data_IF_180634739420
#
_entry.id   IF_180634739420
#
_cell.length_a   1.000
_cell.length_b   1.000
_cell.length_c   1.000
_cell.angle_alpha   90.00
_cell.angle_beta   90.00
_cell.angle_gamma   90.00
#
_symmetry.space_group_name_H-M   'P 1'
#
loop_
_entity.id
_entity.type
_entity.pdbx_description
1 polymer ?
#
# COMPACT_ATOMS: atom_id res chain seq x y z
N UNK A 1 -19.74 -31.70 7.84
CA UNK A 1 -20.19 -30.07 7.85
C UNK A 1 -19.09 -28.82 7.65
N UNK A 2 -18.96 -28.72 6.50
CA UNK A 2 -17.83 -27.49 5.98
C UNK A 2 -18.18 -26.39 6.46
N UNK A 3 -17.66 -25.69 7.46
CA UNK A 3 -17.54 -24.27 7.89
C UNK A 3 -17.22 -23.55 6.90
N UNK A 4 -18.23 -23.03 5.48
CA UNK A 4 -17.67 -22.10 4.66
C UNK A 4 -18.05 -21.08 5.10
N UNK A 5 -16.94 -20.51 5.80
CA UNK A 5 -16.25 -19.06 6.15
C UNK A 5 -16.89 -18.10 4.94
N UNK A 6 -17.94 -17.40 4.69
CA UNK A 6 -18.25 -16.80 3.93
C UNK A 6 -17.47 -15.12 3.89
N UNK A 7 -16.21 -15.32 3.83
CA UNK A 7 -16.17 -13.74 4.39
C UNK A 7 -15.42 -13.17 3.08
N UNK A 8 -15.93 -12.25 3.03
CA UNK A 8 -16.29 -11.12 2.17
C UNK A 8 -14.78 -10.27 1.79
N UNK A 9 -13.50 -11.19 1.95
CA UNK A 9 -12.13 -10.42 1.88
C UNK A 9 -11.70 -9.86 0.92
N UNK A 10 -11.32 -8.84 1.11
CA UNK A 10 -10.82 -7.80 0.05
C UNK A 10 -9.41 -8.95 -0.90
N UNK A 11 -9.99 -9.14 -2.09
CA UNK A 11 -8.94 -9.53 -3.27
C UNK A 11 -8.21 -8.91 -3.46
N UNK A 12 -8.31 -8.08 -4.16
CA UNK A 12 -7.47 -6.86 -4.57
C UNK A 12 -7.53 -5.36 -3.97
N UNK A 13 -6.35 -4.72 -3.60
CA UNK A 13 -7.05 -3.14 -3.19
C UNK A 13 -5.60 -2.17 -3.85
N UNK A 14 -5.93 -1.69 -4.17
CA UNK A 14 -4.50 -0.20 -4.87
C UNK A 14 -4.66 0.91 -3.76
N UNK A 15 -4.16 1.39 -3.61
CA UNK A 15 -3.25 2.65 -2.88
C UNK A 15 -2.48 3.23 -3.43
N UNK A 16 -2.83 4.62 -2.98
CA UNK A 16 -1.62 5.72 -3.21
C UNK A 16 -1.12 6.19 -2.08
N UNK A 17 0.11 6.24 -2.15
CA UNK A 17 1.14 7.16 -1.18
C UNK A 17 1.30 8.19 -1.49
N UNK A 18 2.16 9.43 -0.82
CA UNK A 18 2.82 10.55 -1.06
C UNK A 18 3.18 11.00 0.31
N UNK A 19 4.31 11.73 0.30
CA UNK A 19 5.34 12.64 0.72
C UNK A 19 6.16 13.54 0.10
N UNK A 20 6.60 14.11 1.29
CA UNK A 20 7.92 14.98 0.74
C UNK A 20 9.16 14.63 1.23
N UNK A 21 9.20 13.67 1.80
CA UNK A 21 10.56 12.34 1.86
C UNK A 21 10.59 11.10 2.06
N UNK A 22 11.46 10.04 1.28
CA UNK A 22 11.22 9.25 0.84
C UNK A 22 11.13 8.54 2.21
N UNK A 23 11.54 9.06 3.50
CA UNK A 23 11.44 8.31 4.29
C UNK A 23 10.37 8.24 5.10
N UNK A 24 9.48 9.35 4.51
CA UNK A 24 7.96 9.64 5.61
C UNK A 24 7.01 8.64 4.61
N UNK A 25 7.30 8.19 2.95
CA UNK A 25 6.66 7.21 2.48
C UNK A 25 6.84 5.98 2.67
N UNK A 26 8.07 5.83 2.99
CA UNK A 26 8.36 4.51 3.46
C UNK A 26 7.38 4.05 4.73
N UNK A 27 7.48 5.19 5.86
CA UNK A 27 6.56 5.05 6.95
C UNK A 27 5.65 4.85 7.05
N UNK A 28 4.83 5.56 6.12
CA UNK A 28 3.55 5.65 5.66
C UNK A 28 2.60 4.10 4.87
N UNK A 29 3.42 3.69 3.88
CA UNK A 29 3.71 2.43 3.45
C UNK A 29 3.69 0.70 4.88
N UNK A 30 4.61 1.11 5.15
CA UNK A 30 4.73 0.53 6.56
C UNK A 30 3.92 0.22 7.38
N UNK A 31 3.18 1.79 7.71
CA UNK A 31 2.20 1.62 8.87
C UNK A 31 0.90 0.83 8.13
N UNK A 32 0.70 0.96 6.75
CA UNK A 32 -0.52 0.55 6.28
C UNK A 32 -0.49 -1.00 6.01
N UNK A 33 0.96 -1.22 5.77
CA UNK A 33 1.29 -3.27 5.53
C UNK A 33 0.50 -3.55 7.25
N UNK A 34 1.13 -3.13 7.81
CA UNK A 34 0.72 -3.33 9.26
C UNK A 34 -0.85 -3.36 9.39
N UNK A 35 -1.55 -2.37 9.11
CA UNK A 35 -3.34 -2.63 9.28
C UNK A 35 -3.58 -3.86 7.87
N UNK A 36 -3.19 -3.53 7.02
CA UNK A 36 -3.58 -4.71 5.97
C UNK A 36 -3.03 -6.11 6.28
N UNK A 37 -2.50 -6.60 7.09
CA UNK A 37 -2.31 -8.09 8.05
C UNK A 37 -3.19 -8.42 8.56
N UNK A 38 -3.72 -7.42 9.13
CA UNK A 38 -4.85 -7.75 9.94
C UNK A 38 -6.34 -7.92 9.35
N UNK A 39 -6.68 -7.65 8.43
CA UNK A 39 -7.53 -8.37 7.15
C UNK A 39 -7.02 -8.88 5.69
N UNK A 40 -5.76 -10.00 5.92
CA UNK A 40 -4.84 -11.16 5.42
C UNK A 40 -4.57 -10.41 3.98
N UNK A 41 -4.28 -9.21 3.61
CA UNK A 41 -3.61 -8.63 2.66
C UNK A 41 -2.22 -8.51 2.72
N UNK A 42 -2.10 -8.72 1.64
CA UNK A 42 -0.39 -8.72 1.48
C UNK A 42 0.03 -8.00 0.42
N UNK A 43 1.63 -7.38 0.54
CA UNK A 43 1.79 -6.64 -0.79
C UNK A 43 2.05 -7.45 -1.94
N UNK A 44 1.50 -6.77 -3.19
CA UNK A 44 1.75 -7.46 -4.48
C UNK A 44 2.98 -7.05 -5.31
N UNK A 45 3.02 -5.78 -5.21
CA UNK A 45 4.12 -5.18 -5.98
C UNK A 45 3.77 -3.43 -5.54
N UNK A 46 4.65 -2.63 -5.90
CA UNK A 46 4.98 -1.13 -5.80
C UNK A 46 5.53 -0.73 -6.76
N UNK A 47 4.91 0.41 -7.08
CA UNK A 47 5.46 1.38 -7.81
C UNK A 47 5.55 2.63 -7.89
N UNK A 48 6.67 2.47 -7.63
CA UNK A 48 7.72 4.56 -7.24
C UNK A 48 7.19 5.56 -8.50
N UNK A 49 7.10 6.66 -8.08
CA UNK A 49 7.51 7.98 -8.80
C UNK A 49 8.07 8.65 -8.08
N UNK A 50 8.58 9.55 -8.63
CA UNK A 50 9.31 10.47 -8.15
C UNK A 50 9.23 12.09 -9.02
N UNK A 51 8.79 13.06 -8.47
CA UNK A 51 8.67 14.73 -9.12
C UNK A 51 9.62 15.40 -8.13
N UNK A 52 10.10 16.48 -9.17
CA UNK A 52 11.00 17.89 -8.54
C UNK A 52 9.97 19.21 -9.40
N UNK A 53 9.34 19.93 -7.88
CA UNK A 53 8.88 20.75 -8.82
C UNK A 53 9.85 21.53 -9.72
N UNK A 54 9.18 22.90 -10.15
CA UNK A 54 10.04 23.79 -11.09
C UNK A 54 11.01 24.86 -9.30
N UNK A 55 10.18 24.59 -8.36
CA UNK A 55 10.85 25.31 -7.21
C UNK A 55 11.33 24.85 -6.30
N UNK A 56 12.23 23.33 -6.61
CA UNK A 56 13.00 22.24 -6.41
C UNK A 56 12.57 21.37 -5.18
N UNK A 57 10.76 21.09 -5.03
CA UNK A 57 10.74 20.88 -3.81
C UNK A 57 10.63 19.20 -4.61
N UNK A 58 10.62 18.13 -3.63
CA UNK A 58 10.70 16.79 -4.14
C UNK A 58 9.35 15.85 -3.53
N UNK A 59 8.69 15.73 -4.46
CA UNK A 59 7.54 15.08 -4.12
C UNK A 59 7.90 13.51 -4.46
N UNK A 60 7.42 12.49 -3.40
CA UNK A 60 7.56 11.07 -3.52
C UNK A 60 6.04 10.83 -3.29
N UNK A 61 6.15 9.59 -4.64
CA UNK A 61 4.73 8.72 -4.79
C UNK A 61 4.43 7.13 -4.70
N UNK A 62 3.66 6.52 -4.50
CA UNK A 62 3.85 5.22 -4.78
C UNK A 62 2.80 4.78 -4.93
N UNK A 63 2.23 3.58 -5.93
CA UNK A 63 1.35 2.98 -5.83
C UNK A 63 1.57 1.57 -5.33
N UNK A 64 0.57 1.24 -4.51
CA UNK A 64 0.70 -0.43 -3.72
C UNK A 64 -0.15 -1.08 -4.29
N UNK A 65 0.09 -1.97 -4.84
CA UNK A 65 -1.07 -3.03 -4.82
C UNK A 65 -0.74 -4.08 -3.55
N UNK A 66 -1.82 -4.08 -3.23
CA UNK A 66 -2.19 -5.26 -1.89
C UNK A 66 -3.29 -6.10 -2.44
N UNK A 67 -3.05 -7.70 -2.00
CA UNK A 67 -3.63 -8.53 -2.40
C UNK A 67 -4.30 -9.76 -1.28
N UNK A 68 -5.05 -10.05 -1.30
CA UNK A 68 -5.36 -11.24 -0.50
C UNK A 68 -4.14 -12.50 -0.36
N UNK A 69 -3.83 -12.81 0.59
CA UNK A 69 -2.71 -13.55 1.02
C UNK A 69 -3.25 -15.49 0.47
N UNK A 70 -2.86 -15.93 -0.73
CA UNK A 70 -3.13 -17.20 -0.54
C UNK A 70 -2.56 -17.68 0.02
#
# INVERSE_FOLDING_TARGET
MSFQLDLNLFEDKIEFFEAESIKNLEEKIQSQIEINKAIMLQVESVSHQMYVSEEGRRFYSAVVHFKAKK
#
